data_IF_550467557225
#
_entry.id   IF_550467557225
#
_cell.length_a   1.000
_cell.length_b   1.000
_cell.length_c   1.000
_cell.angle_alpha   90.00
_cell.angle_beta   90.00
_cell.angle_gamma   90.00
#
_symmetry.space_group_name_H-M   'P 1'
#
loop_
_entity.id
_entity.type
_entity.pdbx_description
1 polymer ?
#
# COMPACT_ATOMS: atom_id res chain seq x y z
N UNK A 1 -1.43 -2.36 -18.58
CA UNK A 1 -1.63 -1.85 -17.20
C UNK A 1 -3.14 -1.44 -16.75
N UNK A 2 -4.05 -0.39 -17.41
CA UNK A 2 -4.88 -0.24 -17.29
C UNK A 2 -5.94 -1.22 -16.30
N UNK A 3 -6.23 -2.35 -17.37
CA UNK A 3 -6.83 -3.49 -16.97
C UNK A 3 -6.66 -4.26 -15.88
N UNK A 4 -5.36 -4.36 -16.13
CA UNK A 4 -4.93 -4.96 -14.57
C UNK A 4 -4.96 -4.52 -13.64
N UNK A 5 -4.78 -3.02 -13.15
CA UNK A 5 -5.26 -2.18 -12.61
C UNK A 5 -6.53 -1.93 -11.82
N UNK A 6 -7.63 -2.29 -12.95
CA UNK A 6 -9.04 -1.94 -12.47
C UNK A 6 -9.61 -3.85 -11.87
N UNK A 7 -8.64 -4.63 -12.61
CA UNK A 7 -8.75 -6.14 -11.87
C UNK A 7 -8.43 -6.03 -10.87
N UNK A 8 -7.47 -6.02 -10.22
CA UNK A 8 -6.60 -5.71 -8.76
C UNK A 8 -7.50 -5.06 -7.75
N UNK A 9 -8.06 -3.61 -8.42
CA UNK A 9 -9.03 -2.73 -7.42
C UNK A 9 -10.39 -3.49 -7.59
N UNK A 10 -10.56 -4.26 -8.10
CA UNK A 10 -11.93 -4.99 -8.67
C UNK A 10 -11.68 -6.56 -7.26
N UNK A 11 -11.05 -7.15 -7.34
CA UNK A 11 -10.38 -8.30 -6.88
C UNK A 11 -10.08 -7.82 -5.14
N UNK A 12 -9.88 -6.39 -5.09
CA UNK A 12 -9.72 -6.39 -3.87
C UNK A 12 -10.77 -5.43 -2.96
N UNK A 13 -11.73 -4.69 -3.87
CA UNK A 13 -13.11 -4.25 -3.49
C UNK A 13 -14.28 -5.43 -3.01
N UNK A 14 -14.01 -6.52 -3.65
CA UNK A 14 -14.99 -7.59 -3.54
C UNK A 14 -15.20 -8.06 -1.98
N UNK A 15 -14.00 -8.65 -1.24
CA UNK A 15 -13.45 -8.65 -0.20
C UNK A 15 -13.70 -7.73 0.89
N UNK A 16 -13.67 -6.27 0.49
CA UNK A 16 -13.44 -5.21 1.57
C UNK A 16 -15.28 -5.19 1.74
N UNK A 17 -16.18 -4.94 0.59
CA UNK A 17 -17.55 -4.93 0.55
C UNK A 17 -18.08 -6.23 1.40
N UNK A 18 -17.77 -7.54 0.92
CA UNK A 18 -18.36 -8.60 2.06
C UNK A 18 -17.75 -8.52 3.31
N UNK A 19 -16.66 -8.27 4.10
CA UNK A 19 -16.33 -8.15 5.36
C UNK A 19 -16.68 -6.87 6.11
N UNK A 20 -16.95 -5.78 5.08
CA UNK A 20 -17.76 -4.60 5.65
C UNK A 20 -19.64 -4.63 5.71
N UNK A 21 -20.17 -6.06 4.90
CA UNK A 21 -21.46 -6.11 5.05
C UNK A 21 -21.93 -7.25 6.39
N UNK A 22 -20.50 -7.97 6.12
CA UNK A 22 -20.64 -9.03 7.40
C UNK A 22 -20.37 -8.58 8.99
N UNK A 23 -19.55 -7.60 9.10
CA UNK A 23 -19.65 -6.39 9.99
C UNK A 23 -21.02 -5.77 10.47
N UNK A 24 -21.46 -5.25 9.70
CA UNK A 24 -22.90 -4.39 9.66
C UNK A 24 -23.52 -5.30 9.85
N UNK A 25 -24.05 -7.05 9.78
CA UNK A 25 -24.64 -7.83 10.42
C UNK A 25 -24.92 -8.59 11.32
N UNK A 26 -23.11 -8.16 12.26
CA UNK A 26 -23.12 -8.87 13.70
C UNK A 26 -22.77 -7.70 14.45
N UNK A 27 -22.44 -6.49 13.97
CA UNK A 27 -21.83 -5.36 15.07
C UNK A 27 -23.06 -3.82 14.88
N UNK A 28 -22.87 -3.27 15.60
CA UNK A 28 -23.58 -1.77 15.30
C UNK A 28 -22.91 -1.36 14.72
N UNK A 29 -23.14 0.20 13.82
CA UNK A 29 -22.64 1.07 13.09
C UNK A 29 -21.46 1.60 13.20
N UNK A 30 -21.24 2.09 14.84
CA UNK A 30 -20.45 2.68 15.20
C UNK A 30 -18.84 1.57 15.02
N UNK A 31 -19.72 0.42 15.87
CA UNK A 31 -18.38 -0.88 16.00
C UNK A 31 -17.73 -1.26 14.65
N UNK A 32 -18.46 -1.01 13.54
CA UNK A 32 -18.11 -1.26 12.15
C UNK A 32 -17.19 -0.55 11.49
N UNK A 33 -17.18 1.35 11.79
CA UNK A 33 -16.60 2.52 11.56
C UNK A 33 -15.01 2.34 12.34
N UNK A 34 -15.16 2.12 13.75
CA UNK A 34 -13.87 1.47 14.58
C UNK A 34 -13.43 0.47 13.34
N UNK A 35 -13.30 -0.28 13.79
CA UNK A 35 -12.70 -1.94 13.02
C UNK A 35 -12.51 -1.02 11.61
N UNK A 36 -12.87 -0.73 10.76
CA UNK A 36 -12.78 -0.12 9.13
C UNK A 36 -11.38 0.97 9.38
N UNK A 37 -11.84 2.06 10.20
CA UNK A 37 -10.36 3.24 9.78
C UNK A 37 -9.44 2.61 10.49
N UNK A 38 -9.39 1.78 11.62
CA UNK A 38 -8.31 0.83 12.34
C UNK A 38 -7.98 0.17 11.05
N UNK A 39 -8.41 -0.71 10.43
CA UNK A 39 -7.89 -1.47 8.82
C UNK A 39 -7.25 -0.32 8.07
N UNK A 40 -7.75 0.34 7.33
CA UNK A 40 -7.50 1.62 6.33
C UNK A 40 -6.19 2.32 7.52
N UNK A 41 -5.48 2.81 8.43
CA UNK A 41 -5.21 3.47 9.27
C UNK A 41 -3.81 2.44 8.57
N UNK A 42 -3.87 1.39 9.52
CA UNK A 42 -2.82 -0.01 9.05
C UNK A 42 -2.30 0.08 7.95
N UNK A 43 -3.40 -0.13 7.00
CA UNK A 43 -2.84 -0.31 5.38
C UNK A 43 -2.17 0.78 4.83
N UNK A 44 -2.83 2.00 5.26
CA UNK A 44 -1.50 3.22 5.05
C UNK A 44 -0.70 3.81 5.15
N UNK A 45 -0.34 2.77 6.78
CA UNK A 45 0.92 2.63 7.15
C UNK A 45 2.01 2.20 6.14
N UNK A 46 1.10 0.91 6.17
CA UNK A 46 1.95 -0.02 5.48
C UNK A 46 2.15 0.29 4.34
N UNK A 47 1.62 1.07 3.17
CA UNK A 47 1.55 1.43 2.19
C UNK A 47 2.94 2.55 1.95
N UNK A 48 2.84 3.39 3.01
CA UNK A 48 3.81 4.70 3.31
C UNK A 48 5.07 3.86 3.52
N UNK A 49 5.32 3.30 4.16
CA UNK A 49 6.68 2.22 4.82
C UNK A 49 7.37 1.82 3.52
N UNK A 50 6.18 0.84 2.74
CA UNK A 50 6.74 0.39 1.66
C UNK A 50 7.39 1.46 0.12
N UNK A 51 6.69 2.14 0.55
CA UNK A 51 6.66 3.66 -0.68
C UNK A 51 7.77 3.97 -0.36
N UNK A 52 8.16 4.66 0.95
CA UNK A 52 9.22 5.08 1.58
C UNK A 52 10.96 4.08 1.08
N UNK A 53 10.46 2.54 0.96
CA UNK A 53 11.66 1.18 1.39
C UNK A 53 12.12 1.69 0.07
N UNK A 54 10.91 1.70 -0.74
CA UNK A 54 10.84 1.45 -2.50
C UNK A 54 11.60 2.36 -3.15
N UNK A 55 11.67 3.89 -2.71
CA UNK A 55 12.24 5.13 -3.05
C UNK A 55 13.88 5.08 -2.17
N UNK A 56 14.11 4.43 -1.41
CA UNK A 56 15.22 4.51 -0.80
C UNK A 56 15.85 4.09 -1.63
N UNK A 57 15.47 2.36 -1.83
CA UNK A 57 16.09 1.83 -2.92
C UNK A 57 16.57 1.91 -4.09
N UNK A 58 15.67 2.42 -4.71
CA UNK A 58 15.89 3.25 -5.81
C UNK A 58 16.90 4.24 -6.01
N UNK A 59 16.78 4.96 -5.10
CA UNK A 59 18.00 6.22 -4.55
C UNK A 59 19.11 5.48 -4.31
N UNK A 60 19.54 4.32 -3.53
CA UNK A 60 20.61 3.60 -3.47
C UNK A 60 21.34 3.10 -4.37
N UNK A 61 20.53 2.32 -5.04
CA UNK A 61 20.83 1.94 -6.45
C UNK A 61 21.18 2.53 -7.62
N UNK A 62 20.72 4.03 -7.97
CA UNK A 62 21.21 5.45 -8.39
C UNK A 62 22.57 5.62 -8.08
N UNK A 63 22.89 5.32 -6.76
CA UNK A 63 24.25 5.95 -6.26
C UNK A 63 25.33 5.24 -6.30
N UNK A 64 25.13 3.84 -6.52
CA UNK A 64 26.00 3.07 -6.76
C UNK A 64 26.49 2.25 -8.53
N UNK A 65 25.72 3.36 -8.94
CA UNK A 65 25.86 3.01 -10.79
C UNK A 65 26.41 4.37 -10.99
N UNK A 66 26.97 5.28 -10.07
CA UNK A 66 27.98 6.46 -10.57
C UNK A 66 29.38 5.97 -10.29
N UNK A 67 29.88 5.65 -11.80
CA UNK A 67 31.68 5.54 -11.76
C UNK A 67 32.46 6.08 -10.52
N UNK A 68 33.24 5.47 -10.55
CA UNK A 68 34.59 6.28 -9.22
C UNK A 68 34.91 6.76 -9.92
N UNK A 69 35.15 8.70 -9.17
CA UNK A 69 35.86 9.32 -9.60
C UNK A 69 37.15 9.39 -9.85
N UNK A 70 37.27 9.25 -11.49
CA UNK A 70 38.50 9.60 -12.12
C UNK A 70 39.50 10.44 -11.80
N UNK A 71 40.43 9.68 -10.47
CA UNK A 71 41.72 10.81 -10.60
C UNK A 71 42.05 11.01 -11.62
N UNK A 72 42.15 12.23 -11.85
CA UNK A 72 43.00 12.36 -13.34
C UNK A 72 44.68 11.98 -13.09
N UNK A 73 44.99 11.24 -13.94
CA UNK A 73 46.28 10.71 -14.68
C UNK A 73 46.53 12.20 -15.19
#
# INVERSE_FOLDING_TARGET
>A
MRSYALMIVGTALMPAWFFVEWLRGNMSGAAVIAITAAFAIMWLFYSAVWLAMTIWRRRAEAQSASPPPSFGR
#
